data_IF_445370939366
#
_entry.id   IF_445370939366
#
_cell.length_a   1.000
_cell.length_b   1.000
_cell.length_c   1.000
_cell.angle_alpha   90.00
_cell.angle_beta   90.00
_cell.angle_gamma   90.00
#
_symmetry.space_group_name_H-M   'P 1'
#
loop_
_entity.id
_entity.type
_entity.pdbx_description
1 polymer ?
#
# COMPACT_ATOMS: atom_id res chain seq x y z
N UNK A 1 -15.19 9.80 -35.24
CA UNK A 1 -14.63 9.48 -34.07
C UNK A 1 -15.71 8.34 -34.19
N UNK A 2 -14.90 7.43 -33.00
CA UNK A 2 -15.78 6.04 -33.29
C UNK A 2 -16.21 6.37 -31.43
N UNK A 3 -17.53 6.12 -31.55
CA UNK A 3 -17.75 6.46 -30.44
C UNK A 3 -17.52 4.86 -29.44
N UNK A 4 -17.31 3.99 -29.95
CA UNK A 4 -16.49 3.07 -28.82
C UNK A 4 -15.14 3.16 -28.52
N UNK A 5 -14.72 4.11 -29.01
CA UNK A 5 -12.86 4.38 -29.03
C UNK A 5 -12.68 5.38 -27.81
N UNK A 6 -13.91 6.36 -27.99
CA UNK A 6 -13.90 7.24 -27.03
C UNK A 6 -14.62 6.60 -25.82
N UNK A 7 -15.43 5.82 -25.47
CA UNK A 7 -15.90 5.37 -24.09
C UNK A 7 -14.87 4.43 -23.82
N UNK A 8 -14.10 3.50 -24.31
CA UNK A 8 -12.76 2.68 -23.81
C UNK A 8 -11.68 3.54 -23.27
N UNK A 9 -11.52 4.85 -24.35
CA UNK A 9 -10.55 5.49 -23.31
C UNK A 9 -10.99 6.37 -21.92
N UNK A 10 -12.04 6.66 -21.85
CA UNK A 10 -12.57 7.14 -20.76
C UNK A 10 -12.83 6.52 -19.70
N UNK A 11 -13.04 5.15 -20.28
CA UNK A 11 -12.94 3.97 -19.00
C UNK A 11 -11.28 3.47 -18.43
N UNK A 12 -10.85 3.51 -19.21
CA UNK A 12 -9.06 3.64 -18.93
C UNK A 12 -8.39 4.39 -17.69
N UNK A 13 -8.87 5.76 -18.57
CA UNK A 13 -8.06 7.13 -17.65
C UNK A 13 -9.36 6.99 -16.27
N UNK A 14 -9.86 6.29 -16.44
CA UNK A 14 -10.88 6.31 -14.89
C UNK A 14 -10.34 5.06 -13.99
N UNK A 15 -9.96 3.93 -14.32
CA UNK A 15 -9.39 3.20 -13.62
C UNK A 15 -7.71 3.60 -13.11
N UNK A 16 -7.43 4.21 -14.04
CA UNK A 16 -5.62 4.81 -13.96
C UNK A 16 -6.03 5.83 -12.61
N UNK A 17 -7.12 7.08 -12.73
CA UNK A 17 -7.28 7.56 -10.99
C UNK A 17 -7.48 6.87 -9.99
N UNK A 18 -8.04 5.68 -9.97
CA UNK A 18 -8.60 5.25 -9.15
C UNK A 18 -7.07 4.37 -8.83
N UNK A 19 -6.54 3.29 -9.55
CA UNK A 19 -4.92 3.20 -9.24
C UNK A 19 -4.40 4.06 -8.68
N UNK A 20 -4.58 5.34 -9.08
CA UNK A 20 -3.26 6.54 -8.53
C UNK A 20 -3.54 7.39 -7.15
N UNK A 21 -4.98 6.96 -7.07
CA UNK A 21 -5.38 7.85 -5.49
C UNK A 21 -5.23 6.18 -4.33
N UNK A 22 -5.62 5.17 -4.46
CA UNK A 22 -4.84 4.46 -3.47
C UNK A 22 -3.53 3.91 -3.66
N UNK A 23 -2.88 3.90 -5.10
CA UNK A 23 -1.18 4.03 -4.81
C UNK A 23 -0.91 5.46 -3.72
N UNK A 24 -1.37 6.50 -3.27
CA UNK A 24 -1.16 7.66 -2.66
C UNK A 24 -1.26 7.26 -1.48
N UNK A 25 -2.49 6.75 -1.35
CA UNK A 25 -3.38 6.42 0.20
C UNK A 25 -2.14 5.34 0.88
N UNK A 26 -1.59 4.68 0.28
CA UNK A 26 -0.92 3.21 0.59
C UNK A 26 0.11 3.71 1.02
N UNK A 27 0.91 4.67 -0.21
CA UNK A 27 2.49 5.23 -0.03
C UNK A 27 1.63 6.23 1.70
N UNK A 28 0.90 7.17 1.81
CA UNK A 28 0.92 7.77 3.13
C UNK A 28 0.78 6.98 4.01
N UNK A 29 -0.10 5.73 4.17
CA UNK A 29 -0.39 4.79 5.56
C UNK A 29 1.66 4.63 5.63
N UNK A 30 2.53 3.99 4.51
CA UNK A 30 3.81 3.47 4.87
C UNK A 30 4.05 5.00 5.61
N UNK A 31 4.46 5.95 4.75
CA UNK A 31 5.08 6.61 5.51
C UNK A 31 4.46 6.93 7.26
N UNK A 32 3.31 6.90 7.44
CA UNK A 32 2.88 7.11 8.90
C UNK A 32 3.46 5.76 10.00
N UNK A 33 3.56 4.93 9.09
CA UNK A 33 4.41 3.64 9.71
C UNK A 33 5.23 4.25 10.26
N UNK A 34 6.36 4.37 8.92
CA UNK A 34 7.44 4.71 9.07
C UNK A 34 7.84 5.66 10.03
N UNK A 35 7.21 7.00 9.98
CA UNK A 35 7.40 7.77 11.07
C UNK A 35 6.69 6.87 12.52
N UNK A 36 6.02 6.41 12.72
CA UNK A 36 5.58 6.03 13.79
C UNK A 36 6.91 4.82 14.52
N UNK A 37 7.38 4.32 13.76
CA UNK A 37 8.74 2.96 14.20
C UNK A 37 9.71 4.07 14.48
N UNK A 38 9.71 5.55 13.86
CA UNK A 38 10.71 6.26 14.35
C UNK A 38 10.60 6.84 15.76
N UNK A 39 9.54 6.80 15.97
CA UNK A 39 8.91 7.84 17.15
C UNK A 39 8.95 7.43 18.23
N UNK A 40 8.33 6.17 18.13
CA UNK A 40 7.89 5.02 18.82
C UNK A 40 8.71 3.62 18.95
N UNK A 41 9.74 3.05 18.05
CA UNK A 41 10.51 1.99 18.27
C UNK A 41 9.35 0.96 18.47
N UNK A 42 9.95 0.10 18.16
CA UNK A 42 9.51 -1.67 18.36
C UNK A 42 8.32 -1.60 19.77
N UNK A 43 8.29 -1.27 20.45
CA UNK A 43 7.69 -1.84 22.10
C UNK A 43 6.67 -0.62 21.48
N UNK A 44 6.65 0.10 21.40
CA UNK A 44 5.33 1.06 21.50
C UNK A 44 4.28 1.18 20.21
N UNK A 45 4.43 0.35 18.84
CA UNK A 45 4.06 1.02 17.62
C UNK A 45 2.46 0.24 18.01
N UNK A 46 2.02 -0.09 19.26
CA UNK A 46 0.41 -0.11 19.47
C UNK A 46 -0.38 1.54 20.23
N UNK A 47 0.60 2.20 20.39
CA UNK A 47 0.16 3.35 20.95
C UNK A 47 -0.14 4.39 19.82
N UNK A 48 0.42 4.70 18.58
CA UNK A 48 -0.21 5.52 17.66
C UNK A 48 -1.83 5.37 17.39
N UNK A 49 -2.64 6.52 16.63
CA UNK A 49 -4.31 5.56 16.37
C UNK A 49 -3.96 6.55 14.83
N UNK A 50 -3.91 5.67 13.83
CA UNK A 50 -4.50 4.29 13.73
C UNK A 50 -2.68 3.43 14.34
N UNK A 51 -3.13 2.24 14.94
CA UNK A 51 -2.30 1.37 15.16
C UNK A 51 -1.47 0.82 13.94
N UNK A 52 -0.36 -0.05 14.10
CA UNK A 52 -0.08 -0.97 12.69
C UNK A 52 -0.71 -1.84 12.39
N UNK A 53 -1.35 -2.67 13.37
CA UNK A 53 -2.69 -3.85 13.34
C UNK A 53 -3.56 -3.13 12.46
N UNK A 54 -4.44 -2.02 13.23
CA UNK A 54 -5.23 -1.57 12.00
C UNK A 54 -4.91 -1.05 10.69
N UNK A 55 -3.92 -0.25 10.57
CA UNK A 55 -3.61 0.01 9.27
C UNK A 55 -3.07 -1.40 8.10
N UNK A 56 -2.86 -2.61 8.81
CA UNK A 56 -2.65 -3.47 7.91
C UNK A 56 -4.36 -3.83 7.63
N UNK A 57 -4.90 -4.21 8.70
CA UNK A 57 -6.71 -4.73 8.50
C UNK A 57 -7.04 -3.95 7.22
N UNK A 58 -7.25 -2.59 7.68
CA UNK A 58 -7.36 -1.60 6.59
C UNK A 58 -6.83 -1.93 4.64
N UNK A 59 -5.72 -1.77 4.79
CA UNK A 59 -5.25 -2.54 3.75
C UNK A 59 -5.47 -3.81 2.99
N UNK A 60 -5.97 -4.63 4.17
CA UNK A 60 -6.07 -5.85 3.37
C UNK A 60 -7.55 -6.36 2.99
N UNK A 61 -8.70 -5.37 4.02
CA UNK A 61 -9.83 -5.71 3.93
C UNK A 61 -10.83 -4.25 2.83
N UNK A 62 -9.66 -3.24 1.96
CA UNK A 62 -10.39 -2.48 1.15
C UNK A 62 -9.42 -1.87 0.24
N UNK A 63 -7.93 -2.23 0.39
CA UNK A 63 -7.41 -1.32 -0.49
C UNK A 63 -6.73 -3.34 -1.32
N UNK A 64 -6.52 -4.00 -1.05
CA UNK A 64 -5.86 -5.76 -2.08
C UNK A 64 -7.07 -5.84 -3.11
N UNK A 65 -8.32 -5.63 -2.00
CA UNK A 65 -9.50 -6.22 -2.97
C UNK A 65 -10.18 -5.50 -3.88
N UNK A 66 -9.84 -4.10 -4.01
CA UNK A 66 -9.69 -3.00 -5.13
C UNK A 66 -8.88 -3.32 -5.90
N UNK A 67 -7.72 -3.33 -5.53
CA UNK A 67 -6.44 -3.85 -6.47
C UNK A 67 -6.24 -4.88 -7.31
N UNK A 68 -7.32 -6.25 -6.73
CA UNK A 68 -7.03 -7.54 -7.15
C UNK A 68 -8.24 -7.12 -8.65
N UNK A 69 -9.86 -6.47 -8.27
CA UNK A 69 -10.82 -6.18 -9.29
C UNK A 69 -9.96 -5.90 -10.07
N UNK A 70 -9.09 -4.75 -10.30
CA UNK A 70 -8.56 -3.92 -11.20
C UNK A 70 -7.92 -4.25 -11.90
N UNK A 71 -6.58 -5.38 -11.45
CA UNK A 71 -6.21 -6.55 -12.20
C UNK A 71 -6.59 -7.37 -13.09
N UNK A 72 -8.00 -7.75 -12.17
CA UNK A 72 -8.91 -8.63 -13.10
C UNK A 72 -9.53 -8.22 -14.37
N UNK A 73 -9.42 -6.91 -14.58
CA UNK A 73 -10.74 -6.31 -15.75
C UNK A 73 -9.37 -5.92 -16.82
N UNK A 74 -8.23 -6.03 -16.86
CA UNK A 74 -7.37 -5.83 -17.65
C UNK A 74 -7.21 -4.68 -18.75
N UNK A 75 -7.46 -3.66 -18.32
CA UNK A 75 -7.56 -2.40 -18.92
C UNK A 75 -6.92 -1.21 -18.15
N UNK A 76 -5.11 -1.02 -17.96
CA UNK A 76 -4.82 -0.01 -17.08
C UNK A 76 -3.41 -0.03 -18.15
N UNK A 77 -2.93 1.20 -17.61
CA UNK A 77 -2.07 1.92 -18.46
C UNK A 77 -0.82 0.89 -17.76
N UNK A 78 0.64 0.59 -18.55
CA UNK A 78 1.46 0.22 -18.12
C UNK A 78 2.11 0.67 -16.82
N UNK A 79 1.57 2.24 -16.22
CA UNK A 79 2.20 3.25 -15.22
C UNK A 79 1.56 2.23 -13.69
N UNK A 80 0.05 2.27 -14.08
CA UNK A 80 -0.88 1.70 -13.36
C UNK A 80 -0.34 0.50 -12.66
N UNK A 81 -0.10 -0.42 -13.82
CA UNK A 81 0.49 -1.54 -13.30
C UNK A 81 1.62 -1.99 -12.95
N UNK A 82 2.73 -1.36 -12.98
CA UNK A 82 3.70 -1.10 -11.65
C UNK A 82 3.14 -0.35 -10.31
N UNK A 83 2.05 0.61 -10.36
CA UNK A 83 1.59 1.36 -8.97
C UNK A 83 0.90 -0.13 -8.36
N UNK A 84 0.11 -0.65 -8.84
CA UNK A 84 -0.53 -2.22 -8.24
C UNK A 84 0.49 -2.87 -7.77
N UNK A 85 1.48 -3.25 -8.38
CA UNK A 85 2.19 -4.22 -8.17
C UNK A 85 3.39 -3.97 -6.82
N UNK A 86 3.45 -2.39 -6.75
CA UNK A 86 4.13 -1.73 -5.67
C UNK A 86 3.09 -1.53 -4.17
N UNK A 87 1.79 -1.26 -4.41
CA UNK A 87 1.01 -1.45 -3.95
C UNK A 87 1.30 -2.94 -2.94
N UNK A 88 0.98 -3.97 -3.49
CA UNK A 88 0.78 -5.54 -3.00
C UNK A 88 1.77 -5.66 -2.36
N UNK A 89 3.17 -5.11 -2.67
CA UNK A 89 4.15 -5.24 -2.08
C UNK A 89 4.70 -4.47 -0.40
N UNK A 90 4.02 -3.23 -0.55
CA UNK A 90 3.89 -2.83 0.42
C UNK A 90 3.02 -3.27 1.40
N UNK A 91 1.68 -3.33 1.22
CA UNK A 91 0.83 -4.71 2.12
C UNK A 91 1.28 -5.90 2.32
N UNK A 92 2.54 -6.56 1.84
CA UNK A 92 3.10 -7.46 2.39
C UNK A 92 4.09 -6.87 3.33
N UNK A 93 4.55 -6.07 3.37
CA UNK A 93 5.80 -5.12 3.82
C UNK A 93 4.69 -5.23 5.55
N UNK A 94 4.00 -4.55 5.57
CA UNK A 94 2.97 -4.05 6.73
C UNK A 94 2.69 -4.91 7.54
N UNK A 95 1.93 -6.24 7.14
CA UNK A 95 1.75 -7.95 7.21
C UNK A 95 3.03 -8.55 8.03
N UNK A 96 4.44 -8.40 7.15
CA UNK A 96 5.40 -8.82 7.68
C UNK A 96 6.12 -8.09 9.20
N UNK A 97 5.98 -6.75 9.48
CA UNK A 97 5.83 -5.97 9.83
C UNK A 97 4.87 -5.96 11.48
N UNK A 98 3.23 -6.06 11.36
CA UNK A 98 2.75 -6.78 11.84
C UNK A 98 2.94 -8.21 12.84
N UNK A 99 3.43 -8.90 11.70
CA UNK A 99 4.12 -10.48 12.52
C UNK A 99 5.17 -10.41 13.42
N UNK A 100 6.05 -9.37 12.89
CA UNK A 100 6.93 -9.08 13.99
C UNK A 100 6.92 -8.54 15.12
N UNK A 101 5.71 -7.61 15.05
CA UNK A 101 5.81 -7.06 16.81
C UNK A 101 4.34 -7.98 17.44
N UNK A 102 3.87 -8.94 16.60
CA UNK A 102 3.35 -10.16 17.51
C UNK A 102 3.81 -11.09 17.84
N UNK A 103 5.20 -11.25 16.96
CA UNK A 103 5.91 -13.00 17.51
C UNK A 103 6.86 -11.71 18.49
N UNK A 104 6.90 -10.55 18.65
CA UNK A 104 8.63 -10.02 19.64
C UNK A 104 9.72 -10.28 19.23
N UNK A 105 9.87 -10.24 17.38
CA UNK A 105 10.59 -10.40 17.18
C UNK A 105 11.19 -8.58 16.44
N UNK A 106 11.95 -7.90 17.29
CA UNK A 106 12.57 -6.84 16.94
C UNK A 106 13.85 -6.61 15.98
N UNK A 107 14.22 -7.58 15.49
CA UNK A 107 14.90 -7.96 14.27
C UNK A 107 14.71 -7.94 12.99
N UNK A 108 13.58 -8.77 12.62
CA UNK A 108 12.45 -8.46 11.73
C UNK A 108 12.18 -7.59 11.78
N UNK A 109 11.63 -7.16 12.58
CA UNK A 109 10.79 -5.78 12.26
C UNK A 109 11.88 -4.76 11.85
N UNK A 110 13.26 -4.70 13.10
CA UNK A 110 13.52 -3.39 12.19
C UNK A 110 14.40 -3.40 10.52
N UNK A 111 14.15 -5.43 10.27
CA UNK A 111 14.60 -5.12 8.68
C UNK A 111 13.50 -4.49 7.87
N UNK A 112 11.86 -4.80 8.15
CA UNK A 112 11.09 -4.99 7.94
C UNK A 112 10.30 -3.17 7.92
N UNK A 113 11.22 -2.35 8.58
CA UNK A 113 11.32 -1.23 8.94
C UNK A 113 12.69 -0.18 7.63
N UNK A 114 13.65 -0.89 8.06
CA UNK A 114 14.34 -0.73 6.97
C UNK A 114 14.33 -0.86 5.30
N UNK A 115 13.49 -1.67 4.60
CA UNK A 115 13.07 -2.24 3.84
C UNK A 115 12.16 -1.21 3.40
N UNK A 116 10.69 -1.05 4.03
CA UNK A 116 9.66 -0.17 4.04
C UNK A 116 10.77 1.40 3.78
N UNK A 117 11.96 1.52 4.88
CA UNK A 117 12.42 3.12 4.32
C UNK A 117 13.16 3.09 2.99
N UNK A 118 13.71 2.50 2.45
CA UNK A 118 14.01 2.62 1.27
C UNK A 118 13.10 2.29 -0.06
N UNK A 119 12.06 1.76 0.07
CA UNK A 119 10.81 1.35 -0.87
C UNK A 119 9.91 2.56 -0.62
N UNK A 120 9.87 3.25 0.13
CA UNK A 120 9.09 4.56 0.60
C UNK A 120 9.33 5.05 -0.65
N UNK A 121 8.92 5.04 -1.33
CA UNK A 121 9.18 6.35 -2.91
C UNK A 121 8.48 7.69 -2.27
N UNK A 122 9.65 8.58 -1.68
CA UNK A 122 9.73 9.63 -1.13
C UNK A 122 8.96 10.79 -2.09
N UNK A 123 7.87 11.12 -1.57
CA UNK A 123 7.71 12.18 -2.14
C UNK A 123 8.57 13.38 -2.08
#
# INVERSE_FOLDING_TARGET
MDPVLDFRLSLDALIDEEVKAAYEDVIQTCNKIIYHSNTYGFQFMHMPDPNVHQMSRTLDEMVVPIIDMLVARGNFSPESGLKMVNIKQYVLHIRELTLALDNQDKAAFDRVVSVLKQEAMLI
#
